data_IF_144861976345
#
_entry.id   IF_144861976345
#
_cell.length_a   1.000
_cell.length_b   1.000
_cell.length_c   1.000
_cell.angle_alpha   90.00
_cell.angle_beta   90.00
_cell.angle_gamma   90.00
#
_symmetry.space_group_name_H-M   'P 1'
#
loop_
_entity.id
_entity.type
_entity.pdbx_description
1 polymer ?
#
# COMPACT_ATOMS: atom_id res chain seq x y z
N UNK A 1 -14.14 -7.13 -26.08
CA UNK A 1 -14.15 -6.39 -25.19
C UNK A 1 -13.05 -6.48 -24.25
N UNK A 2 -12.36 -5.20 -24.02
CA UNK A 2 -10.91 -5.62 -22.98
C UNK A 2 -11.05 -5.63 -21.75
N UNK A 3 -11.09 -6.15 -20.93
CA UNK A 3 -10.96 -6.32 -19.54
C UNK A 3 -10.08 -5.20 -19.10
N UNK A 4 -10.51 -4.43 -18.41
CA UNK A 4 -9.61 -3.59 -17.40
C UNK A 4 -9.05 -4.09 -16.28
N UNK A 5 -7.98 -3.68 -16.28
CA UNK A 5 -6.75 -4.13 -15.21
C UNK A 5 -7.49 -3.76 -14.07
N UNK A 6 -6.74 -4.81 -12.57
CA UNK A 6 -7.15 -4.99 -11.87
C UNK A 6 -6.97 -3.99 -10.88
N UNK A 7 -7.82 -3.20 -10.58
CA UNK A 7 -6.98 -2.40 -9.39
C UNK A 7 -7.23 -2.72 -8.18
N UNK A 8 -5.93 -2.45 -6.85
CA UNK A 8 -5.97 -2.45 -5.75
C UNK A 8 -7.42 -1.95 -4.82
N UNK A 9 -7.88 -2.81 -4.25
CA UNK A 9 -9.02 -2.15 -3.30
C UNK A 9 -8.47 -2.49 -1.84
N UNK A 10 -8.56 -1.89 -0.72
CA UNK A 10 -8.11 -2.10 0.73
C UNK A 10 -9.86 -2.45 1.15
N UNK A 11 -9.94 -4.23 1.40
CA UNK A 11 -11.54 -4.10 1.77
C UNK A 11 -11.33 -3.77 3.29
N UNK A 12 -12.66 -3.55 3.86
CA UNK A 12 -13.57 -3.20 5.23
C UNK A 12 -13.40 -3.91 5.82
N UNK A 13 -14.18 -4.87 5.54
CA UNK A 13 -14.90 -5.81 6.24
C UNK A 13 -14.23 -7.23 7.63
N UNK A 14 -14.11 -7.20 8.39
CA UNK A 14 -13.96 -8.31 9.26
C UNK A 14 -13.63 -9.78 8.34
N UNK A 15 -12.34 -10.52 8.33
CA UNK A 15 -12.54 -11.41 7.71
C UNK A 15 -13.63 -12.91 8.28
N UNK A 16 -14.23 -12.37 9.17
CA UNK A 16 -15.14 -13.64 9.86
C UNK A 16 -17.06 -13.20 9.39
N UNK A 17 -16.58 -11.89 8.68
CA UNK A 17 -17.72 -11.32 8.38
C UNK A 17 -18.41 -12.12 7.27
N UNK A 18 -19.66 -11.97 7.00
CA UNK A 18 -19.85 -12.74 5.62
C UNK A 18 -21.09 -11.94 5.20
N UNK A 19 -21.80 -12.12 3.40
CA UNK A 19 -22.36 -11.51 2.55
C UNK A 19 -22.19 -10.11 1.79
N UNK A 20 -21.01 -9.86 2.60
CA UNK A 20 -20.60 -8.54 1.22
C UNK A 20 -19.15 -7.76 2.14
N UNK A 21 -18.73 -7.52 0.87
CA UNK A 21 -17.40 -6.65 1.06
C UNK A 21 -17.77 -5.03 0.86
N UNK A 22 -16.76 -4.39 1.61
CA UNK A 22 -17.02 -2.68 2.00
C UNK A 22 -15.64 -2.65 1.39
N UNK A 23 -15.70 -1.07 0.48
CA UNK A 23 -14.30 -0.73 -0.01
C UNK A 23 -14.56 0.51 0.17
N UNK A 24 -13.40 1.37 0.48
CA UNK A 24 -13.40 2.84 0.47
C UNK A 24 -12.32 3.48 -0.43
N UNK A 25 -12.83 4.46 -0.99
CA UNK A 25 -12.49 4.77 -2.35
C UNK A 25 -12.48 6.51 -1.95
N UNK A 26 -10.94 6.70 -2.04
CA UNK A 26 -10.92 8.14 -2.15
C UNK A 26 -10.69 8.65 -3.62
N UNK A 27 -11.30 9.90 -3.38
CA UNK A 27 -11.10 10.72 -4.95
C UNK A 27 -9.69 10.97 -5.35
N UNK A 28 -9.02 10.79 -6.49
CA UNK A 28 -7.71 11.36 -7.03
C UNK A 28 -8.14 12.24 -8.20
N UNK A 29 -7.83 13.33 -7.94
CA UNK A 29 -7.27 14.49 -9.18
C UNK A 29 -7.38 13.52 -10.10
N UNK A 30 -7.74 13.49 -11.63
CA UNK A 30 -7.66 12.83 -12.57
C UNK A 30 -7.53 11.18 -12.72
N UNK A 31 -8.14 10.70 -11.47
CA UNK A 31 -7.76 9.24 -11.07
C UNK A 31 -8.76 8.62 -11.89
N UNK A 32 -8.67 7.56 -12.81
CA UNK A 32 -9.71 6.81 -14.12
C UNK A 32 -10.34 5.86 -12.78
N UNK A 33 -9.69 5.26 -11.89
CA UNK A 33 -10.45 4.25 -11.34
C UNK A 33 -11.32 5.29 -10.48
N UNK A 34 -10.98 6.07 -9.27
CA UNK A 34 -11.48 6.87 -8.23
C UNK A 34 -12.85 7.32 -8.93
N UNK A 35 -12.35 7.87 -10.36
CA UNK A 35 -13.70 8.86 -10.91
C UNK A 35 -14.67 7.99 -11.34
N UNK A 36 -14.32 6.65 -11.93
CA UNK A 36 -15.31 5.97 -12.34
C UNK A 36 -16.53 5.24 -11.05
N UNK A 37 -15.51 4.81 -10.08
CA UNK A 37 -16.56 4.56 -8.85
C UNK A 37 -17.05 5.47 -8.23
N UNK A 38 -16.85 6.40 -8.05
CA UNK A 38 -17.31 7.28 -7.81
C UNK A 38 -18.62 8.71 -8.34
N UNK A 39 -18.32 7.94 -9.76
CA UNK A 39 -19.29 9.07 -10.34
C UNK A 39 -20.14 8.39 -11.36
N UNK A 40 -19.74 7.19 -11.41
CA UNK A 40 -20.13 6.41 -12.60
C UNK A 40 -20.91 4.67 -11.84
N UNK A 41 -20.23 4.55 -10.80
CA UNK A 41 -21.11 2.97 -10.27
C UNK A 41 -22.59 3.21 -9.74
N UNK A 42 -23.24 2.47 -10.17
CA UNK A 42 -24.78 2.53 -9.57
C UNK A 42 -25.27 1.09 -8.73
N UNK A 43 -26.34 0.91 -8.28
CA UNK A 43 -26.77 0.03 -6.99
C UNK A 43 -27.22 -0.95 -8.75
N UNK A 44 -26.91 -2.36 -8.76
CA UNK A 44 -27.41 -3.42 -9.59
C UNK A 44 -25.79 -3.32 -10.54
N UNK A 45 -24.90 -2.86 -10.22
CA UNK A 45 -23.75 -3.02 -11.22
C UNK A 45 -23.14 -3.98 -10.43
N UNK A 46 -22.44 -4.73 -11.84
CA UNK A 46 -21.67 -6.19 -11.58
C UNK A 46 -20.26 -6.38 -11.98
N UNK A 47 -19.11 -6.52 -10.49
CA UNK A 47 -17.94 -6.31 -10.75
C UNK A 47 -17.16 -7.65 -10.43
N UNK A 48 -16.37 -7.70 -11.45
CA UNK A 48 -15.57 -8.82 -11.15
C UNK A 48 -14.37 -8.97 -10.21
N UNK A 49 -14.04 -9.94 -9.04
CA UNK A 49 -12.68 -9.90 -7.98
C UNK A 49 -12.44 -11.24 -7.99
N UNK A 50 -11.15 -11.40 -8.62
CA UNK A 50 -9.92 -11.72 -8.35
C UNK A 50 -10.26 -12.49 -6.86
N UNK A 51 -10.99 -11.89 -5.90
CA UNK A 51 -11.02 -12.31 -4.48
C UNK A 51 -9.32 -11.54 -3.82
N UNK A 52 -9.43 -11.67 -2.29
CA UNK A 52 -8.33 -10.76 -1.72
C UNK A 52 -6.67 -11.78 -1.86
N UNK A 53 -5.68 -10.28 -2.08
CA UNK A 53 -4.47 -10.74 -2.21
C UNK A 53 -3.18 -9.65 -1.49
N UNK A 54 -1.88 -10.61 -1.18
CA UNK A 54 -1.42 -9.75 -0.50
C UNK A 54 -0.73 -10.11 0.41
N UNK A 55 0.03 -9.63 1.43
CA UNK A 55 0.88 -9.87 2.34
C UNK A 55 0.36 -9.41 3.81
N UNK A 56 -0.27 -7.94 3.74
CA UNK A 56 -0.38 -7.17 4.90
C UNK A 56 -1.95 -7.46 5.06
N UNK A 57 -1.09 -8.95 6.67
CA UNK A 57 -2.37 -9.52 7.16
C UNK A 57 -1.72 -9.13 8.38
N UNK A 58 -2.54 -9.59 9.09
CA UNK A 58 -2.56 -9.90 11.00
C UNK A 58 -2.48 -11.36 11.21
N UNK A 59 -1.57 -11.73 11.27
CA UNK A 59 -1.19 -13.31 11.76
C UNK A 59 -0.98 -13.80 13.11
N UNK A 60 -1.87 -14.23 13.67
CA UNK A 60 -1.93 -14.82 15.26
C UNK A 60 -0.46 -15.60 15.78
N UNK A 61 0.02 -16.37 14.25
CA UNK A 61 1.34 -17.26 15.16
C UNK A 61 2.43 -16.74 15.02
N UNK A 62 2.28 -15.50 14.10
CA UNK A 62 4.06 -14.97 13.81
C UNK A 62 4.02 -13.84 14.51
N UNK A 63 2.79 -13.05 14.66
CA UNK A 63 3.01 -11.80 15.01
C UNK A 63 2.72 -11.69 16.81
N UNK A 64 3.31 -10.35 17.45
CA UNK A 64 2.95 -10.22 18.85
C UNK A 64 1.93 -9.95 19.29
N UNK A 65 1.30 -10.37 20.42
CA UNK A 65 0.09 -9.96 21.37
C UNK A 65 -0.24 -8.44 20.91
N UNK A 66 0.97 -8.03 21.31
CA UNK A 66 0.82 -6.10 21.42
C UNK A 66 1.21 -6.14 19.55
N UNK A 67 0.30 -4.94 19.31
CA UNK A 67 0.15 -4.14 17.93
C UNK A 67 0.55 -2.60 17.89
N UNK A 68 1.36 -2.11 17.09
CA UNK A 68 1.29 -0.68 16.96
C UNK A 68 1.03 -0.35 15.36
N UNK A 69 -0.25 0.32 15.33
CA UNK A 69 -0.67 0.64 13.62
C UNK A 69 -0.42 1.78 13.16
N UNK A 70 0.40 2.36 12.43
CA UNK A 70 0.45 3.58 11.79
C UNK A 70 -0.34 4.07 10.57
N UNK A 71 -1.35 4.49 10.43
CA UNK A 71 -2.18 5.04 9.49
C UNK A 71 -2.22 6.08 8.88
N UNK A 72 -2.19 6.45 7.36
CA UNK A 72 -2.39 7.77 6.73
C UNK A 72 -3.29 7.81 5.61
N UNK A 73 -4.63 8.92 6.01
CA UNK A 73 -5.34 8.76 5.20
C UNK A 73 -6.05 7.72 4.46
N UNK A 74 -6.33 7.28 3.73
CA UNK A 74 -7.57 6.28 3.47
C UNK A 74 -7.11 4.59 3.64
N UNK A 75 -5.17 4.39 3.87
CA UNK A 75 -4.91 3.34 4.65
C UNK A 75 -5.26 3.41 5.75
N UNK A 76 -5.97 3.84 6.41
CA UNK A 76 -7.12 3.45 7.36
C UNK A 76 -7.88 1.78 7.43
N UNK A 77 -8.15 2.11 6.19
CA UNK A 77 -9.34 0.74 5.54
C UNK A 77 -8.82 -0.64 6.15
N UNK A 78 -7.45 -0.75 5.97
CA UNK A 78 -6.94 -2.37 6.46
C UNK A 78 -7.06 -2.64 7.73
N UNK A 79 -6.49 -1.49 8.46
CA UNK A 79 -6.35 -1.38 10.13
C UNK A 79 -7.96 -1.25 10.81
N UNK A 80 -9.03 -0.77 10.53
CA UNK A 80 -10.04 -0.84 10.51
C UNK A 80 -10.45 -1.96 10.43
N UNK A 81 -10.62 -2.99 9.53
CA UNK A 81 -10.96 -4.64 9.28
C UNK A 81 -10.64 -5.24 10.24
N UNK A 82 -8.76 -5.21 10.97
CA UNK A 82 -7.85 -5.92 11.61
C UNK A 82 -8.74 -5.38 13.04
N UNK A 83 -9.03 -4.25 13.29
CA UNK A 83 -9.27 -3.63 14.51
C UNK A 83 -11.06 -4.41 14.59
N UNK A 84 -11.54 -4.43 14.39
CA UNK A 84 -13.13 -5.09 13.88
C UNK A 84 -13.01 -6.89 14.32
N UNK A 85 -12.54 -7.25 13.26
CA UNK A 85 -11.97 -8.63 13.38
C UNK A 85 -11.56 -8.71 15.07
N UNK A 86 -10.42 -8.56 15.39
CA UNK A 86 -9.57 -8.39 16.88
C UNK A 86 -10.97 -8.59 18.01
N UNK A 87 -11.34 -6.83 17.96
CA UNK A 87 -12.34 -6.75 19.15
C UNK A 87 -13.63 -7.57 19.05
N UNK A 88 -14.01 -7.71 18.04
CA UNK A 88 -15.15 -8.44 17.72
C UNK A 88 -15.11 -10.24 18.04
N UNK A 89 -14.09 -10.48 17.49
CA UNK A 89 -13.59 -11.51 18.15
C UNK A 89 -13.39 -12.06 19.26
N UNK A 90 -13.30 -11.05 20.26
CA UNK A 90 -13.00 -11.74 21.92
C UNK A 90 -11.63 -12.03 21.77
N UNK A 91 -10.33 -11.92 20.65
CA UNK A 91 -8.74 -11.96 20.83
C UNK A 91 -8.44 -11.08 22.03
N UNK A 92 -7.65 -11.88 23.05
CA UNK A 92 -6.60 -11.18 23.90
C UNK A 92 -5.74 -10.64 23.39
N UNK A 93 -5.58 -9.54 22.82
CA UNK A 93 -4.42 -8.64 21.88
C UNK A 93 -4.93 -7.13 22.20
N UNK A 94 -3.77 -6.47 22.60
CA UNK A 94 -3.79 -5.24 22.79
C UNK A 94 -3.25 -4.31 21.76
N UNK A 95 -3.65 -3.87 21.07
CA UNK A 95 -3.74 -2.54 19.87
C UNK A 95 -3.86 -1.15 20.14
N UNK A 96 -2.85 -0.36 19.47
CA UNK A 96 -2.31 0.67 19.49
C UNK A 96 -2.85 1.17 18.36
N UNK A 97 -3.72 2.23 17.72
CA UNK A 97 -3.96 2.79 16.66
C UNK A 97 -3.37 4.04 16.64
N UNK A 98 -2.42 4.64 15.75
CA UNK A 98 -1.82 6.12 15.86
C UNK A 98 -2.64 6.56 13.94
N UNK A 99 -3.26 7.36 14.11
CA UNK A 99 -4.00 7.66 12.35
C UNK A 99 -3.50 9.11 12.32
N UNK A 100 -2.72 9.24 10.90
CA UNK A 100 -2.20 10.43 10.53
C UNK A 100 -3.26 11.27 9.50
N UNK A 101 -3.73 12.01 9.52
CA UNK A 101 -4.93 12.68 8.63
C UNK A 101 -4.65 14.01 8.50
N UNK A 102 -4.50 15.02 7.34
CA UNK A 102 -4.60 16.60 7.34
C UNK A 102 -5.32 17.28 7.98
N UNK A 103 -6.71 17.20 8.39
CA UNK A 103 -7.02 17.69 8.74
C UNK A 103 -8.78 16.92 9.27
N UNK A 104 -9.66 17.18 10.52
CA UNK A 104 -10.95 16.51 10.60
C UNK A 104 -11.64 15.86 9.74
N UNK A 105 -11.91 16.45 8.52
CA UNK A 105 -12.95 16.46 7.49
C UNK A 105 -12.06 15.00 6.35
N UNK A 106 -10.83 15.10 6.19
CA UNK A 106 -10.23 14.04 5.69
C UNK A 106 -10.17 12.69 6.52
N UNK A 107 -10.59 12.97 8.12
CA UNK A 107 -10.06 11.96 9.61
C UNK A 107 -11.25 10.77 8.61
N UNK A 108 -11.26 9.95 7.81
CA UNK A 108 -12.26 8.84 8.03
C UNK A 108 -12.49 7.84 9.27
N UNK A 109 -13.66 7.41 9.31
CA UNK A 109 -14.09 6.54 10.32
C UNK A 109 -13.48 6.80 11.65
N UNK A 110 -13.30 8.49 11.53
CA UNK A 110 -12.70 9.05 12.95
C UNK A 110 -13.63 8.62 14.22
N UNK A 111 -15.09 8.94 13.85
CA UNK A 111 -15.97 8.82 15.24
C UNK A 111 -15.91 7.40 15.64
N UNK A 112 -16.21 6.51 14.32
CA UNK A 112 -16.06 4.67 14.74
C UNK A 112 -14.60 4.32 15.69
N UNK A 113 -14.05 4.78 15.74
CA UNK A 113 -12.23 3.91 16.17
C UNK A 113 -12.35 5.10 17.64
N UNK A 114 -13.36 6.62 17.59
CA UNK A 114 -13.05 6.70 19.24
C UNK A 114 -14.32 6.03 20.01
N UNK A 115 -15.78 5.61 19.51
CA UNK A 115 -16.91 5.27 20.10
C UNK A 115 -16.04 3.76 20.59
N UNK A 116 -14.68 3.17 19.52
CA UNK A 116 -14.23 0.98 19.27
C UNK A 116 -13.60 1.60 20.84
N UNK A 117 -12.55 2.90 20.78
CA UNK A 117 -11.48 3.04 22.22
C UNK A 117 -11.75 3.50 23.03
N UNK A 118 -13.16 3.19 22.88
CA UNK A 118 -14.17 3.82 25.13
C UNK A 118 -14.48 2.66 25.31
N UNK A 119 -15.21 1.75 24.15
CA UNK A 119 -15.96 0.39 24.45
C UNK A 119 -15.21 -0.69 24.34
N UNK A 120 -13.88 -1.14 23.93
CA UNK A 120 -12.80 -1.51 24.35
C UNK A 120 -11.65 -1.64 24.98
N UNK A 121 -11.53 -1.88 26.29
CA UNK A 121 -10.04 -1.19 26.71
C UNK A 121 -8.70 -1.78 26.11
N UNK A 122 -8.54 -2.82 25.04
CA UNK A 122 -7.73 -3.76 25.02
C UNK A 122 -7.16 -2.44 23.47
N UNK A 123 -7.83 -1.41 22.99
CA UNK A 123 -7.85 -0.99 21.34
C UNK A 123 -7.72 0.78 22.25
N UNK A 124 -6.31 1.01 22.08
CA UNK A 124 -6.01 2.56 21.74
C UNK A 124 -6.18 3.09 20.56
N UNK A 125 -6.59 4.15 20.61
CA UNK A 125 -6.41 5.43 19.36
C UNK A 125 -6.73 6.61 19.64
N UNK A 126 -5.57 7.46 18.85
CA UNK A 126 -4.66 8.29 18.35
C UNK A 126 -5.36 9.13 17.14
N UNK A 127 -5.82 10.38 17.04
CA UNK A 127 -5.56 11.02 15.28
C UNK A 127 -4.71 12.18 15.81
N UNK A 128 -3.40 12.20 14.82
CA UNK A 128 -3.13 13.26 14.66
C UNK A 128 -3.02 14.41 13.10
N UNK A 129 -3.57 14.98 13.70
CA UNK A 129 -3.33 16.18 12.46
C UNK A 129 -2.43 16.85 12.33
N UNK A 130 -1.86 16.80 10.74
CA UNK A 130 -0.72 17.84 10.41
C UNK A 130 -1.24 19.43 9.60
N UNK A 131 -2.35 19.54 8.98
CA UNK A 131 -3.31 20.49 9.38
C UNK A 131 -4.44 20.92 9.94
N UNK A 132 -4.27 20.72 11.29
CA UNK A 132 -5.06 21.03 12.01
C UNK A 132 -5.44 22.65 12.49
N UNK A 133 -6.88 23.20 12.32
CA UNK A 133 -7.33 24.05 11.81
C UNK A 133 -6.96 25.08 13.86
N UNK A 134 -7.69 25.95 13.67
CA UNK A 134 -7.15 26.83 15.03
C UNK A 134 -7.65 26.72 15.79
N UNK A 135 -7.80 26.70 17.17
CA UNK A 135 -8.33 25.84 18.46
C UNK A 135 -8.95 24.40 18.77
N UNK A 136 -7.77 23.46 17.47
CA UNK A 136 -7.61 21.65 17.98
C UNK A 136 -7.19 21.40 19.01
N UNK A 137 -7.49 20.74 19.95
CA UNK A 137 -7.07 20.58 21.20
C UNK A 137 -6.43 18.99 21.16
N UNK A 138 -6.04 18.28 20.22
CA UNK A 138 -5.73 17.12 20.12
C UNK A 138 -4.43 17.22 19.76
N UNK A 139 -3.74 15.94 19.24
CA UNK A 139 -2.33 15.96 18.33
C UNK A 139 -2.12 16.62 17.00
N UNK A 140 -1.06 17.52 17.00
CA UNK A 140 -0.84 17.95 15.73
C UNK A 140 0.63 17.32 15.31
N UNK A 141 0.89 17.46 13.59
CA UNK A 141 2.07 16.98 13.22
C UNK A 141 2.06 15.65 12.55
N UNK A 142 3.45 15.21 13.04
CA UNK A 142 3.17 13.83 12.48
C UNK A 142 3.71 12.71 13.01
N UNK A 143 2.92 11.55 13.04
CA UNK A 143 3.51 10.02 13.37
C UNK A 143 4.99 10.29 14.09
N UNK A 144 5.72 11.18 14.53
CA UNK A 144 6.99 10.76 15.18
C UNK A 144 7.23 10.36 15.83
N UNK A 145 8.29 10.58 16.55
CA UNK A 145 9.16 10.03 17.67
C UNK A 145 8.38 9.91 19.23
N UNK A 146 7.63 11.43 19.48
CA UNK A 146 7.06 12.06 20.02
C UNK A 146 5.91 11.67 20.38
N UNK A 147 5.09 11.54 19.33
CA UNK A 147 3.53 10.65 19.39
C UNK A 147 3.72 8.78 19.95
N UNK A 148 4.49 8.49 19.33
CA UNK A 148 5.19 6.97 19.20
C UNK A 148 5.34 6.57 20.72
N UNK A 149 6.02 7.21 21.53
CA UNK A 149 6.66 7.44 23.16
C UNK A 149 5.41 7.41 23.62
N UNK A 150 4.64 8.63 23.80
CA UNK A 150 3.41 9.09 24.14
C UNK A 150 2.17 7.90 24.11
N UNK A 151 2.01 7.17 23.32
CA UNK A 151 0.79 6.40 23.05
C UNK A 151 0.96 5.25 22.82
N UNK A 152 2.16 4.43 22.77
CA UNK A 152 2.99 3.25 22.50
C UNK A 152 4.69 3.57 23.18
N UNK A 153 4.10 3.81 24.66
CA UNK A 153 5.99 3.58 25.34
C UNK A 153 6.65 2.06 25.31
N UNK A 154 6.07 1.03 24.94
CA UNK A 154 5.80 -0.18 24.59
C UNK A 154 6.17 -0.71 23.71
N UNK A 155 6.40 0.14 22.46
CA UNK A 155 6.44 -0.03 21.18
C UNK A 155 7.33 -1.25 20.52
N UNK A 156 8.69 -1.39 21.38
CA UNK A 156 9.63 -2.69 20.99
C UNK A 156 8.90 -4.09 21.26
N UNK A 157 7.88 -3.76 21.88
CA UNK A 157 6.74 -5.34 22.52
C UNK A 157 5.90 -5.20 21.35
N UNK A 158 5.66 -4.45 20.17
CA UNK A 158 4.32 -4.84 19.41
C UNK A 158 5.04 -4.83 18.24
N UNK A 159 4.11 -5.24 17.69
CA UNK A 159 4.90 -5.42 16.07
C UNK A 159 4.07 -4.76 15.22
N UNK A 160 5.05 -3.48 15.06
CA UNK A 160 4.53 -2.21 13.85
C UNK A 160 4.05 -2.64 13.05
N UNK A 161 2.74 -2.05 12.12
CA UNK A 161 2.15 -2.05 10.85
C UNK A 161 1.74 -0.18 10.38
N UNK A 162 2.45 -0.80 9.13
CA UNK A 162 2.69 1.03 8.87
C UNK A 162 1.55 0.47 7.52
N UNK A 163 0.67 1.54 7.16
CA UNK A 163 -0.03 1.71 6.20
C UNK A 163 -0.03 3.02 5.82
N UNK A 164 0.16 3.96 4.53
CA UNK A 164 -0.09 5.08 4.46
C UNK A 164 0.44 5.98 2.90
N UNK A 165 0.28 7.04 2.46
CA UNK A 165 0.97 7.70 1.24
C UNK A 165 2.77 7.22 1.57
N UNK A 166 3.39 7.17 0.31
CA UNK A 166 4.65 6.65 0.28
C UNK A 166 5.73 7.61 1.20
N UNK A 167 5.30 9.19 1.62
CA UNK A 167 6.43 9.92 2.35
C UNK A 167 5.87 9.66 3.86
N UNK A 168 4.71 9.32 4.07
CA UNK A 168 4.81 8.64 5.37
C UNK A 168 5.54 7.78 6.22
N UNK A 169 4.98 6.55 4.88
CA UNK A 169 5.52 4.72 4.93
C UNK A 169 6.88 5.29 5.59
N UNK A 170 7.90 5.88 4.63
CA UNK A 170 9.43 5.97 4.58
C UNK A 170 9.80 6.54 6.09
N UNK A 171 8.88 7.67 6.52
CA UNK A 171 9.35 8.44 7.95
C UNK A 171 8.87 7.71 9.01
N UNK A 172 7.44 7.26 8.96
CA UNK A 172 7.24 6.10 9.96
C UNK A 172 8.17 5.30 10.29
N UNK A 173 8.97 4.28 8.95
CA UNK A 173 9.70 3.26 9.04
C UNK A 173 11.19 3.74 9.56
N UNK A 174 11.47 4.68 9.04
CA UNK A 174 13.10 5.33 9.57
C UNK A 174 12.95 5.58 11.20
N UNK A 175 11.70 5.82 11.38
CA UNK A 175 11.75 6.38 12.84
C UNK A 175 11.51 5.07 13.69
N UNK A 176 10.86 4.53 13.76
CA UNK A 176 10.81 3.01 14.12
C UNK A 176 11.93 2.79 14.35
N UNK A 177 12.67 2.63 13.03
CA UNK A 177 14.21 2.04 12.81
C UNK A 177 15.45 2.78 14.10
N UNK A 178 15.17 3.87 13.81
CA UNK A 178 16.22 4.69 14.87
C UNK A 178 15.81 4.65 15.90
N UNK A 179 14.12 4.50 16.32
CA UNK A 179 14.27 3.83 18.00
C UNK A 179 14.43 2.60 18.61
N UNK A 180 15.00 1.66 17.23
CA UNK A 180 15.68 0.27 17.87
C UNK A 180 14.25 -0.58 17.56
N UNK A 181 13.70 -0.27 16.77
CA UNK A 181 12.87 -1.63 16.28
C UNK A 181 13.05 -2.85 15.10
N UNK A 182 13.10 -3.56 15.70
CA UNK A 182 13.87 -4.60 14.68
C UNK A 182 13.27 -4.52 13.36
N UNK A 183 13.63 -4.65 11.82
CA UNK A 183 13.15 -4.63 10.54
C UNK A 183 11.73 -6.08 10.66
N UNK A 184 12.00 -7.04 11.60
CA UNK A 184 11.57 -8.34 11.48
C UNK A 184 10.37 -7.75 12.08
N UNK A 185 9.81 -6.89 12.98
CA UNK A 185 8.65 -6.71 13.40
C UNK A 185 8.12 -5.89 13.07
N UNK A 186 8.35 -5.03 11.91
CA UNK A 186 7.57 -4.50 11.38
C UNK A 186 7.35 -5.01 10.07
N UNK A 187 5.88 -4.61 9.26
CA UNK A 187 4.69 -4.94 8.81
C UNK A 187 4.46 -4.13 7.85
N UNK A 188 4.61 -3.62 6.34
CA UNK A 188 4.19 -2.65 5.94
C UNK A 188 3.90 -2.68 4.47
N UNK A 189 2.70 -1.87 4.33
CA UNK A 189 2.07 -1.75 2.93
C UNK A 189 2.09 -0.86 2.26
N UNK A 190 2.74 -0.51 1.15
CA UNK A 190 2.83 0.67 0.45
C UNK A 190 2.09 0.59 -0.94
N UNK A 191 1.01 1.74 -1.03
CA UNK A 191 -0.29 1.67 -2.00
C UNK A 191 0.35 2.93 -3.29
N UNK A 192 0.58 1.92 -4.49
CA UNK A 192 0.65 2.55 -5.63
C UNK A 192 2.17 2.83 -6.11
N UNK A 193 2.50 2.99 -7.28
CA UNK A 193 3.87 3.57 -7.51
C UNK A 193 4.08 4.96 -7.45
N UNK A 194 4.92 5.50 -7.35
CA UNK A 194 5.70 6.86 -7.28
C UNK A 194 4.79 7.84 -8.55
N UNK A 195 4.58 8.62 -7.84
CA UNK A 195 3.91 9.73 -9.28
C UNK A 195 4.84 10.02 -10.01
N UNK A 196 6.28 10.37 -9.72
CA UNK A 196 6.97 10.29 -10.73
C UNK A 196 8.41 9.70 -10.18
N UNK A 197 8.95 7.90 -11.24
CA UNK A 197 9.90 7.40 -11.01
C UNK A 197 11.32 7.87 -11.09
N UNK A 198 11.25 9.06 -11.97
CA UNK A 198 12.39 10.04 -12.14
C UNK A 198 13.31 10.60 -10.50
N UNK A 199 12.18 10.57 -9.71
CA UNK A 199 12.88 11.88 -8.57
C UNK A 199 12.97 10.45 -7.62
N UNK A 200 12.73 9.24 -7.87
CA UNK A 200 13.27 8.42 -6.33
C UNK A 200 14.74 8.33 -6.48
N UNK A 201 15.17 8.04 -5.41
CA UNK A 201 16.79 7.94 -5.17
C UNK A 201 17.36 6.26 -5.86
N UNK A 202 18.02 6.73 -6.83
CA UNK A 202 19.05 5.65 -7.63
C UNK A 202 18.38 5.75 -8.97
N UNK A 203 17.70 6.61 -9.77
CA UNK A 203 17.16 6.55 -10.35
C UNK A 203 18.42 7.10 -11.58
N UNK A 204 18.42 6.82 -12.76
CA UNK A 204 19.66 6.87 -13.48
C UNK A 204 19.52 8.58 -14.26
N UNK A 205 20.45 9.26 -14.17
CA UNK A 205 20.24 10.55 -13.85
C UNK A 205 20.31 11.32 -15.80
N UNK A 206 20.84 10.22 -16.07
CA UNK A 206 21.18 9.97 -17.64
C UNK A 206 19.44 10.17 -18.79
N UNK A 207 18.72 9.07 -17.73
CA UNK A 207 17.85 8.56 -18.66
C UNK A 207 16.80 9.73 -18.00
N UNK A 208 16.01 10.36 -19.48
CA UNK A 208 14.68 10.72 -19.44
C UNK A 208 13.28 10.27 -18.93
N UNK A 209 12.40 10.52 -18.11
CA UNK A 209 10.93 9.85 -17.92
C UNK A 209 10.06 9.61 -19.16
N UNK A 210 10.90 10.18 -20.42
CA UNK A 210 10.00 10.02 -21.76
C UNK A 210 10.96 9.33 -22.68
N UNK A 211 11.66 8.94 -22.55
CA UNK A 211 12.84 8.27 -23.38
C UNK A 211 12.24 6.54 -23.77
N UNK A 212 12.01 6.81 -25.29
CA UNK A 212 11.25 5.85 -25.41
C UNK A 212 12.11 4.23 -25.18
N UNK A 213 12.02 2.71 -25.16
CA UNK A 213 12.67 1.80 -25.13
C UNK A 213 11.87 1.05 -25.70
N UNK A 214 12.60 -0.02 -26.73
CA UNK A 214 11.85 -1.55 -27.03
C UNK A 214 11.74 -2.25 -26.40
N UNK A 215 10.75 -2.67 -26.22
CA UNK A 215 10.32 -4.03 -24.72
C UNK A 215 9.46 -4.68 -25.40
N UNK A 216 10.48 -6.23 -26.34
CA UNK A 216 9.97 -7.53 -26.50
C UNK A 216 9.58 -8.44 -25.95
N UNK A 217 8.17 -8.82 -26.39
CA UNK A 217 7.17 -10.33 -25.70
C UNK A 217 7.36 -11.14 -26.60
N UNK A 218 7.72 -12.44 -26.35
CA UNK A 218 7.81 -13.09 -27.54
C UNK A 218 7.92 -12.60 -28.82
N UNK A 219 6.87 -12.88 -30.20
CA UNK A 219 6.71 -12.45 -31.26
C UNK A 219 6.43 -10.79 -31.34
N UNK A 220 5.84 -10.26 -29.85
CA UNK A 220 5.65 -8.63 -30.24
C UNK A 220 6.76 -7.56 -29.43
N UNK A 221 6.94 -6.84 -30.08
CA UNK A 221 7.55 -5.09 -30.01
C UNK A 221 6.97 -4.56 -29.70
N UNK A 222 6.77 -3.77 -28.58
CA UNK A 222 5.92 -2.58 -27.92
C UNK A 222 6.90 -1.58 -27.48
N UNK A 223 6.50 -0.08 -27.54
CA UNK A 223 7.00 1.02 -27.19
C UNK A 223 6.90 1.29 -25.67
N UNK A 224 7.35 1.29 -25.01
CA UNK A 224 7.99 1.61 -23.38
C UNK A 224 8.58 2.69 -23.10
N UNK A 225 8.03 3.75 -22.04
CA UNK A 225 8.81 5.11 -21.93
C UNK A 225 9.68 4.87 -20.43
N UNK A 226 10.60 4.76 -19.83
CA UNK A 226 11.21 4.74 -19.37
C UNK A 226 10.66 5.12 -17.61
N UNK A 227 9.91 6.60 -17.80
CA UNK A 227 9.11 6.59 -16.69
C UNK A 227 7.82 6.22 -16.49
N UNK A 228 7.86 4.99 -17.17
CA UNK A 228 6.53 4.47 -16.85
C UNK A 228 6.43 2.77 -16.57
N UNK A 229 5.96 2.40 -15.74
CA UNK A 229 6.53 0.57 -15.23
C UNK A 229 6.04 -0.25 -16.61
N UNK A 230 6.97 -1.74 -16.67
CA UNK A 230 6.91 -2.23 -17.97
C UNK A 230 5.70 -2.96 -17.61
N UNK A 231 4.72 -3.33 -16.47
CA UNK A 231 3.69 -3.31 -16.42
C UNK A 231 2.79 -2.69 -17.23
N UNK A 232 2.91 -0.97 -16.84
CA UNK A 232 1.80 0.05 -18.04
C UNK A 232 2.01 -0.08 -19.13
N UNK A 233 3.25 -0.40 -19.87
CA UNK A 233 3.76 -0.50 -21.32
C UNK A 233 2.96 -1.59 -21.52
N UNK A 234 3.16 -2.79 -21.07
CA UNK A 234 2.77 -4.31 -21.45
C UNK A 234 0.72 -4.06 -21.48
N UNK A 235 0.02 -3.37 -20.47
CA UNK A 235 -1.23 -3.16 -20.58
C UNK A 235 -1.78 -2.29 -21.69
N UNK A 236 -0.93 -1.33 -22.00
CA UNK A 236 -1.18 -0.33 -23.33
C UNK A 236 -1.02 -0.66 -24.18
N UNK A 237 -0.41 -2.25 -24.34
CA UNK A 237 -0.43 -2.73 -25.76
C UNK A 237 -1.46 -3.83 -25.65
N UNK A 238 -2.26 -3.65 -24.98
CA UNK A 238 -3.01 -4.94 -24.75
C UNK A 238 -2.42 -6.62 -24.36
N UNK A 239 -1.63 -6.39 -23.92
CA UNK A 239 -0.69 -7.73 -23.50
C UNK A 239 -1.26 -8.02 -21.93
N UNK A 240 -1.65 -8.81 -22.01
CA UNK A 240 -2.72 -9.45 -20.61
C UNK A 240 -0.82 -9.73 -19.62
N UNK A 241 -1.14 -9.33 -18.07
CA UNK A 241 -0.38 -10.06 -17.52
C UNK A 241 -1.04 -10.03 -16.34
N UNK A 242 -0.93 -10.97 -15.53
CA UNK A 242 -1.50 -11.38 -13.66
C UNK A 242 -1.05 -10.05 -12.99
N UNK A 243 -1.89 -9.42 -12.46
CA UNK A 243 -1.79 -8.01 -11.70
C UNK A 243 -2.25 -7.95 -10.24
N UNK A 244 -2.01 -7.57 -9.15
CA UNK A 244 -3.09 -7.48 -8.22
C UNK A 244 -2.37 -6.19 -7.75
N UNK A 245 -1.32 -6.07 -6.82
CA UNK A 245 -0.87 -5.42 -5.45
C UNK A 245 -0.37 -3.89 -6.83
N UNK A 246 -0.11 -3.73 -7.20
CA UNK A 246 0.88 -2.58 -8.43
C UNK A 246 1.87 -1.98 -7.29
N UNK A 247 2.09 -2.47 -6.51
CA UNK A 247 2.99 -2.35 -5.14
C UNK A 247 4.66 -2.79 -5.07
N UNK A 248 4.30 -3.93 -6.16
CA UNK A 248 5.74 -5.10 -6.57
C UNK A 248 5.85 -5.98 -4.59
N UNK A 249 5.04 -6.20 -4.34
CA UNK A 249 4.90 -7.21 -3.08
C UNK A 249 4.34 -8.84 -3.54
N UNK A 250 3.09 -8.46 -4.38
CA UNK A 250 2.31 -9.84 -4.55
C UNK A 250 3.14 -11.10 -5.15
N UNK A 251 4.15 -10.77 -6.37
CA UNK A 251 4.82 -11.10 -7.21
C UNK A 251 3.69 -11.82 -8.43
N UNK A 252 2.31 -11.50 -8.61
CA UNK A 252 1.65 -12.11 -9.12
C UNK A 252 2.07 -11.39 -10.69
N UNK A 253 2.55 -10.27 -10.52
CA UNK A 253 3.24 -9.54 -11.92
C UNK A 253 4.60 -10.10 -12.58
N UNK A 254 5.26 -11.18 -11.73
CA UNK A 254 6.10 -11.47 -12.14
C UNK A 254 6.45 -11.71 -13.91
N UNK A 255 7.65 -11.23 -14.24
CA UNK A 255 8.54 -11.79 -15.89
C UNK A 255 9.43 -11.82 -15.54
N UNK A 256 10.08 -12.61 -16.29
CA UNK A 256 11.75 -13.12 -16.74
C UNK A 256 12.58 -11.65 -17.36
N UNK A 257 13.27 -10.99 -17.18
CA UNK A 257 14.06 -10.53 -17.85
C UNK A 257 15.21 -11.23 -18.22
N UNK A 258 15.31 -11.46 -20.20
CA UNK A 258 15.67 -11.78 -20.76
C UNK A 258 17.10 -11.11 -21.49
N UNK A 259 16.75 -10.16 -21.81
CA UNK A 259 17.97 -8.70 -22.23
C UNK A 259 17.47 -7.88 -21.59
N UNK A 260 18.44 -6.85 -21.67
CA UNK A 260 18.40 -5.57 -21.01
C UNK A 260 18.56 -4.59 -20.06
N UNK A 261 18.37 -3.81 -19.13
CA UNK A 261 18.39 -3.30 -18.38
C UNK A 261 17.41 -2.54 -17.53
N UNK A 262 16.75 -2.91 -16.70
CA UNK A 262 15.95 -1.79 -15.31
C UNK A 262 16.09 -1.45 -14.44
N UNK A 263 15.73 -0.39 -14.45
CA UNK A 263 15.74 0.15 -12.65
C UNK A 263 14.01 0.13 -12.04
N UNK A 264 14.69 -0.98 -10.71
CA UNK A 264 13.77 -1.45 -9.76
C UNK A 264 13.55 -0.67 -8.82
N UNK A 265 12.13 -0.28 -8.42
CA UNK A 265 12.01 0.79 -7.88
C UNK A 265 11.77 0.43 -6.14
N UNK A 266 11.97 1.08 -5.24
CA UNK A 266 12.37 1.03 -4.08
C UNK A 266 11.17 0.32 -3.04
N UNK A 267 11.54 -0.43 -2.59
CA UNK A 267 10.20 -1.13 -1.77
C UNK A 267 9.93 -2.22 -2.47
N UNK A 268 10.14 -3.14 -3.30
CA UNK A 268 9.91 -4.24 -4.35
C UNK A 268 10.29 -5.26 -3.06
N UNK A 269 9.34 -6.14 -3.10
CA UNK A 269 9.52 -7.60 -2.65
C UNK A 269 10.27 -8.53 -3.36
N UNK A 270 11.02 -8.43 -3.84
CA UNK A 270 11.72 -9.59 -4.98
C UNK A 270 12.46 -10.73 -4.01
N UNK A 271 11.42 -12.53 -4.39
CA UNK A 271 12.45 -13.03 -3.32
C UNK A 271 13.70 -13.22 -4.21
N UNK A 272 14.78 -13.91 -3.38
CA UNK A 272 16.41 -13.42 -3.74
C UNK A 272 16.44 -15.16 -4.61
N UNK A 273 15.62 -16.06 -4.81
CA UNK A 273 15.42 -16.97 -5.67
C UNK A 273 15.09 -16.23 -7.00
N UNK A 274 13.87 -15.22 -7.23
CA UNK A 274 13.85 -14.87 -8.42
C UNK A 274 14.46 -14.19 -9.16
N UNK A 275 15.09 -12.93 -8.17
CA UNK A 275 16.21 -12.30 -8.75
C UNK A 275 17.32 -13.26 -9.13
N UNK A 276 17.87 -14.27 -8.40
CA UNK A 276 18.82 -15.24 -8.98
C UNK A 276 18.72 -15.56 -10.46
N UNK A 277 17.37 -15.77 -10.43
CA UNK A 277 16.71 -16.27 -11.72
C UNK A 277 16.32 -15.39 -12.99
N UNK A 278 16.56 -13.82 -12.55
CA UNK A 278 16.42 -13.30 -13.93
C UNK A 278 15.24 -12.59 -13.51
N UNK A 279 14.33 -12.85 -12.64
CA UNK A 279 13.00 -12.34 -12.55
C UNK A 279 12.51 -10.95 -12.05
N UNK A 280 11.60 -10.19 -12.54
CA UNK A 280 11.39 -9.19 -11.66
C UNK A 280 10.06 -8.38 -11.93
N UNK A 281 9.78 -7.88 -11.07
CA UNK A 281 8.37 -7.62 -10.67
C UNK A 281 8.08 -6.29 -12.18
N UNK A 282 6.80 -6.22 -13.03
CA UNK A 282 6.83 -5.88 -14.00
C UNK A 282 6.09 -4.59 -13.34
N UNK A 283 5.75 -4.57 -12.29
CA UNK A 283 4.73 -3.45 -11.79
C UNK A 283 5.83 -2.00 -11.31
N UNK A 284 6.72 -2.57 -10.81
CA UNK A 284 7.64 -2.13 -10.11
C UNK A 284 9.08 -2.08 -10.91
N UNK A 285 9.12 -2.33 -12.23
CA UNK A 285 10.47 -2.25 -12.76
C UNK A 285 10.28 -1.31 -14.49
N UNK A 286 11.17 -0.67 -14.52
CA UNK A 286 11.18 0.64 -15.66
C UNK A 286 12.49 0.65 -16.30
N UNK A 287 12.02 0.48 -17.45
CA UNK A 287 13.22 0.42 -18.46
C UNK A 287 13.99 1.36 -18.46
N UNK A 288 15.67 0.78 -18.57
CA UNK A 288 16.82 1.89 -18.57
C UNK A 288 17.55 1.39 -20.57
N UNK A 289 16.94 0.38 -20.99
CA UNK A 289 17.51 0.32 -22.30
C UNK A 289 16.32 -0.65 -23.00
N UNK A 290 16.50 -1.13 -24.51
CA UNK A 290 15.37 -2.17 -24.88
C UNK A 290 16.00 -3.41 -23.96
N UNK A 291 14.69 -3.52 -24.12
CA UNK A 291 14.22 -5.05 -23.14
C UNK A 291 13.60 -6.15 -23.93
N UNK A 292 14.02 -7.65 -23.28
CA UNK A 292 13.61 -8.93 -24.09
C UNK A 292 13.01 -9.35 -22.65
N UNK A 293 11.47 -9.61 -22.20
CA UNK A 293 10.76 -10.45 -21.29
C UNK A 293 10.26 -11.67 -21.70
N UNK A 294 10.26 -12.69 -20.53
CA UNK A 294 9.15 -14.10 -20.77
C UNK A 294 8.36 -13.91 -19.91
N UNK A 295 6.81 -14.85 -19.81
CA UNK A 295 5.52 -15.05 -19.00
C UNK A 295 6.38 -15.93 -18.28
#
# INVERSE_FOLDING_TARGET
MGQEPPVPIAYRVPPKERGYYEITVAEIKDGYVSDYVLNHVQVGDHFLSSGPAGHFVYNTAFHKKKSLFLAGGSSITPFLSMVRDILYSGEDRDIVLLYGARNLHVAIYHDELTRLSKEFPNFAYQLVLSEAEEGYKGEKGFLDERIIRKYASDFQERTAYISGPNAMHHFCKDTLLKMGLKQKDIRDEVFGSSNDITKEEGWPKEIDGNQIFKLKVGDQVVDAKAGESILVALERAGIRVNVCCRSGECSLCRVKLVLGKVYLANGMLLRLADSKFGYIHSCKSYPNSDLEIEF
#
